data_IF_274098026155
#
_entry.id   IF_274098026155
#
_cell.length_a   1.000
_cell.length_b   1.000
_cell.length_c   1.000
_cell.angle_alpha   90.00
_cell.angle_beta   90.00
_cell.angle_gamma   90.00
#
_symmetry.space_group_name_H-M   'P 1'
#
loop_
_entity.id
_entity.type
_entity.pdbx_description
1 polymer ?
#
# COMPACT_ATOMS: atom_id res chain seq x y z
N UNK A 1 15.55 10.07 -22.14
CA UNK A 1 16.48 8.59 -21.57
C UNK A 1 16.75 9.48 -20.45
N UNK A 2 16.01 9.28 -19.07
CA UNK A 2 16.21 9.68 -17.59
C UNK A 2 18.27 9.26 -17.74
N UNK A 3 18.79 10.71 -17.53
CA UNK A 3 20.10 10.68 -17.29
C UNK A 3 20.06 9.90 -15.38
N UNK A 4 20.84 8.83 -15.50
CA UNK A 4 21.27 7.45 -14.52
C UNK A 4 22.69 8.49 -13.52
N UNK A 5 22.37 9.26 -12.45
CA UNK A 5 23.09 9.37 -11.73
C UNK A 5 24.37 8.62 -11.23
N UNK A 6 25.04 8.33 -11.36
CA UNK A 6 26.12 7.09 -10.85
C UNK A 6 26.48 7.98 -9.30
N UNK A 7 26.24 6.66 -8.84
CA UNK A 7 26.69 6.75 -7.18
C UNK A 7 27.98 6.34 -6.98
N UNK A 8 28.09 6.76 -6.10
CA UNK A 8 29.71 6.36 -4.87
C UNK A 8 29.31 5.34 -3.88
N UNK A 9 30.40 4.67 -3.93
CA UNK A 9 30.07 3.76 -2.59
C UNK A 9 29.26 4.86 -0.90
N UNK A 10 30.23 5.91 -0.93
CA UNK A 10 29.61 6.82 -0.21
C UNK A 10 28.51 7.23 0.08
N UNK A 11 27.59 7.36 -1.24
CA UNK A 11 26.24 7.89 -1.38
C UNK A 11 25.34 6.99 -1.06
N UNK A 12 25.99 5.79 -1.15
CA UNK A 12 24.78 4.50 -0.56
C UNK A 12 24.28 4.90 0.53
N UNK A 13 22.68 5.22 0.61
CA UNK A 13 22.35 5.06 2.14
C UNK A 13 21.16 3.84 2.04
N UNK A 14 20.41 3.49 3.51
CA UNK A 14 19.31 3.15 3.68
C UNK A 14 18.32 3.55 2.87
N UNK A 15 17.63 2.55 1.98
CA UNK A 15 16.08 3.63 1.97
C UNK A 15 16.28 4.00 0.11
N UNK A 16 16.98 3.85 -0.23
CA UNK A 16 18.00 3.73 -1.66
C UNK A 16 17.33 3.17 -2.81
N UNK A 17 16.70 3.07 -3.73
CA UNK A 17 16.62 2.40 -4.79
C UNK A 17 17.60 2.29 -6.01
N UNK A 18 18.98 1.81 -5.88
CA UNK A 18 20.11 1.59 -7.19
C UNK A 18 19.66 0.13 -7.63
N UNK A 19 20.20 0.40 -9.14
CA UNK A 19 20.37 -0.54 -10.20
C UNK A 19 21.80 -1.09 -10.26
N UNK A 20 22.29 -1.92 -10.65
CA UNK A 20 23.86 -2.76 -10.53
C UNK A 20 24.14 -3.36 -10.04
N UNK A 21 23.33 -3.55 -8.58
CA UNK A 21 24.12 -4.42 -7.32
C UNK A 21 23.29 -6.07 -7.76
N UNK A 22 22.66 -6.08 -8.53
CA UNK A 22 22.28 -7.11 -9.44
C UNK A 22 21.84 -7.31 -10.04
N UNK A 23 22.20 -8.65 -11.30
CA UNK A 23 21.88 -8.44 -13.20
C UNK A 23 20.45 -7.97 -12.99
N UNK A 24 19.51 -8.57 -12.11
CA UNK A 24 17.70 -8.47 -12.31
C UNK A 24 17.59 -7.88 -11.74
N UNK A 25 17.74 -6.46 -12.23
CA UNK A 25 16.53 -5.32 -11.77
C UNK A 25 17.41 -4.00 -10.64
N UNK A 26 16.02 -3.22 -10.09
CA UNK A 26 16.46 -2.54 -9.37
C UNK A 26 16.58 -2.89 -7.85
N UNK A 27 16.87 -2.64 -6.55
CA UNK A 27 16.81 -3.24 -5.67
C UNK A 27 16.76 -2.17 -4.64
N UNK A 28 15.86 -2.78 -3.43
CA UNK A 28 15.99 -1.51 -2.24
C UNK A 28 17.06 -1.37 -1.51
N UNK A 29 18.09 -0.84 -0.88
CA UNK A 29 19.09 -0.81 0.02
C UNK A 29 18.47 -0.67 1.49
N UNK A 30 18.68 -1.57 2.11
CA UNK A 30 18.04 -1.69 4.02
C UNK A 30 19.31 -1.32 4.55
N UNK A 31 20.10 -2.22 4.42
CA UNK A 31 21.42 -1.87 4.92
C UNK A 31 22.86 -1.57 4.62
N UNK A 32 23.55 -0.39 5.21
CA UNK A 32 24.94 -0.49 4.31
C UNK A 32 25.89 -0.36 5.66
N UNK A 33 27.14 -1.05 4.88
CA UNK A 33 28.01 -1.26 6.19
C UNK A 33 29.24 -0.78 5.61
N UNK A 34 29.59 0.21 5.82
CA UNK A 34 31.43 0.49 4.88
C UNK A 34 32.30 0.19 5.99
N UNK A 35 33.30 -0.55 4.98
CA UNK A 35 34.45 -0.97 5.37
C UNK A 35 35.44 -0.07 4.50
N UNK A 36 36.07 1.01 5.00
CA UNK A 36 36.97 2.09 4.51
C UNK A 36 36.05 2.61 3.87
N UNK A 37 37.17 3.36 2.41
CA UNK A 37 36.28 3.68 1.17
C UNK A 37 36.92 3.10 0.05
N UNK A 38 36.83 1.65 0.13
CA UNK A 38 36.85 0.90 -1.39
C UNK A 38 36.38 -0.51 -1.03
N UNK A 39 35.42 -0.73 0.24
CA UNK A 39 34.77 -1.62 0.18
C UNK A 39 33.75 -1.47 0.83
N UNK A 40 32.15 -1.79 0.52
CA UNK A 40 30.90 -1.84 1.55
C UNK A 40 29.80 -3.14 1.83
N UNK A 41 29.57 -2.97 2.25
CA UNK A 41 28.39 -4.30 2.24
C UNK A 41 26.98 -4.00 2.21
N UNK A 42 26.50 -4.23 1.34
CA UNK A 42 24.92 -4.09 1.19
C UNK A 42 24.21 -5.05 1.02
N UNK A 43 23.32 -4.46 2.45
CA UNK A 43 21.95 -5.31 2.61
C UNK A 43 20.89 -5.01 1.71
N UNK A 44 19.89 -5.59 0.86
CA UNK A 44 19.09 -5.08 -0.19
C UNK A 44 18.18 -6.02 -0.62
N UNK A 45 16.89 -5.32 -0.49
CA UNK A 45 15.48 -6.00 -0.83
C UNK A 45 15.19 -6.08 -2.26
N UNK A 46 15.19 -7.35 -2.84
CA UNK A 46 14.63 -7.03 -4.60
C UNK A 46 12.92 -7.11 -4.08
N UNK A 47 12.34 -6.69 -5.33
CA UNK A 47 10.95 -6.88 -5.59
C UNK A 47 10.16 -7.59 -5.59
N UNK A 48 10.77 -8.72 -5.34
CA UNK A 48 10.14 -10.27 -4.81
C UNK A 48 9.96 -10.55 -3.21
N UNK A 49 10.57 -9.61 -2.56
CA UNK A 49 10.89 -9.49 -1.28
C UNK A 49 11.57 -10.31 -0.99
N UNK A 50 12.50 -10.64 -1.53
CA UNK A 50 13.85 -11.58 -0.54
C UNK A 50 15.10 -10.42 -0.66
N UNK A 51 15.61 -10.75 0.57
CA UNK A 51 16.43 -9.87 1.02
C UNK A 51 18.23 -10.90 1.50
N UNK A 52 18.70 -9.54 0.44
CA UNK A 52 20.26 -10.59 0.07
C UNK A 52 21.66 -9.41 0.83
N UNK A 53 22.88 -9.98 0.95
CA UNK A 53 23.54 -8.98 0.35
C UNK A 53 24.88 -9.41 -0.15
N UNK A 54 25.21 -7.90 -0.44
CA UNK A 54 26.66 -8.41 -1.21
C UNK A 54 27.68 -7.25 -0.87
N UNK A 55 28.98 -7.84 -0.85
CA UNK A 55 30.02 -6.58 -1.04
C UNK A 55 30.39 -6.07 -2.23
N UNK A 56 30.63 -4.69 -2.32
CA UNK A 56 30.97 -3.97 -3.40
C UNK A 56 32.04 -3.36 -3.22
N UNK A 57 32.62 -3.27 -4.23
CA UNK A 57 34.29 -2.27 -4.26
C UNK A 57 34.10 -1.28 -5.22
N UNK A 58 34.93 -0.21 -5.05
CA UNK A 58 35.21 0.64 -6.01
C UNK A 58 35.11 0.52 -7.02
N UNK A 59 35.09 -1.01 -8.17
CA UNK A 59 35.22 -1.00 -9.30
C UNK A 59 33.35 -1.31 -9.90
N UNK A 60 33.02 -1.54 -8.86
CA UNK A 60 31.84 -1.60 -9.07
C UNK A 60 31.12 -0.66 -8.98
N UNK A 61 31.51 0.36 -8.76
CA UNK A 61 30.96 2.10 -8.94
C UNK A 61 30.56 2.44 -10.57
N UNK A 62 31.54 1.50 -10.82
CA UNK A 62 30.88 2.36 -12.33
C UNK A 62 29.63 1.42 -13.15
N UNK A 63 29.47 0.85 -12.54
CA UNK A 63 28.04 0.10 -12.71
C UNK A 63 26.67 0.47 -11.77
N UNK A 64 26.72 1.55 -10.64
CA UNK A 64 25.88 1.91 -9.56
C UNK A 64 25.42 2.81 -10.15
N UNK A 65 23.49 2.84 -10.48
CA UNK A 65 23.55 4.10 -11.04
C UNK A 65 22.36 4.39 -9.90
N UNK A 66 21.56 5.54 -9.46
CA UNK A 66 20.85 5.56 -9.22
C UNK A 66 19.25 5.67 -10.00
N UNK A 67 18.44 4.70 -9.68
CA UNK A 67 17.23 4.80 -10.31
C UNK A 67 16.25 5.71 -9.16
N UNK A 68 15.56 6.54 -10.48
CA UNK A 68 14.64 7.59 -10.00
C UNK A 68 13.75 7.05 -9.09
N UNK A 69 13.17 7.51 -7.97
CA UNK A 69 12.08 7.17 -7.24
C UNK A 69 10.59 6.73 -8.63
N UNK A 70 11.07 5.68 -8.58
CA UNK A 70 9.83 5.22 -9.25
C UNK A 70 8.56 4.49 -8.92
N UNK A 71 7.98 5.09 -8.71
CA UNK A 71 6.41 4.78 -8.36
C UNK A 71 5.88 3.33 -7.34
N UNK A 72 6.96 2.46 -7.03
CA UNK A 72 6.40 1.52 -6.19
C UNK A 72 6.44 1.51 -4.85
N UNK A 73 6.44 2.92 -3.91
CA UNK A 73 5.81 2.64 -2.71
C UNK A 73 5.42 3.85 -2.22
N UNK A 74 5.57 4.79 -2.64
CA UNK A 74 5.66 6.40 -2.14
C UNK A 74 3.67 6.28 -2.31
N UNK A 75 3.12 6.61 -0.98
CA UNK A 75 2.02 7.18 -0.59
C UNK A 75 2.08 8.80 -0.90
N UNK A 76 2.05 8.84 -1.70
CA UNK A 76 1.99 10.27 -2.06
C UNK A 76 1.49 11.05 -3.07
N UNK A 77 0.39 10.04 -3.02
CA UNK A 77 -1.06 10.72 -4.02
C UNK A 77 -1.69 11.72 -3.38
N UNK A 78 -2.36 12.47 -4.02
CA UNK A 78 -2.97 13.63 -3.58
C UNK A 78 -4.21 13.39 -2.42
N UNK A 79 -4.14 13.91 -1.04
CA UNK A 79 -5.11 13.62 0.07
C UNK A 79 -6.43 14.23 -0.60
N UNK A 80 -6.82 14.56 -1.23
CA UNK A 80 -8.11 15.12 -1.42
C UNK A 80 -8.57 14.30 -2.57
N UNK A 81 -8.18 13.83 -3.59
CA UNK A 81 -8.48 12.78 -4.36
C UNK A 81 -8.79 11.56 -3.69
N UNK A 82 -7.55 10.82 -2.81
CA UNK A 82 -7.83 9.89 -2.17
C UNK A 82 -8.71 9.89 -0.98
N UNK A 83 -9.24 10.84 -0.70
CA UNK A 83 -10.39 11.04 0.20
C UNK A 83 -11.58 10.71 -0.51
N UNK A 84 -11.86 11.44 -1.57
CA UNK A 84 -12.85 11.56 -2.73
C UNK A 84 -13.08 9.89 -3.22
N UNK A 85 -12.05 9.17 -3.27
CA UNK A 85 -11.70 8.15 -4.13
C UNK A 85 -12.66 6.80 -2.95
N UNK A 86 -11.79 7.07 -1.36
CA UNK A 86 -12.24 6.51 -0.43
C UNK A 86 -13.75 6.30 0.29
N UNK A 87 -14.19 7.85 -0.61
CA UNK A 87 -15.65 8.00 0.20
C UNK A 87 -16.74 7.54 -1.10
N UNK A 88 -16.28 7.50 -2.38
CA UNK A 88 -16.84 7.04 -3.24
C UNK A 88 -17.26 5.20 -3.27
N UNK A 89 -15.80 4.84 -2.79
CA UNK A 89 -16.06 3.32 -2.30
C UNK A 89 -17.00 2.88 -1.30
N UNK A 90 -17.00 3.99 -0.20
CA UNK A 90 -17.16 3.49 1.04
C UNK A 90 -19.13 3.90 0.75
N UNK A 91 -19.62 4.70 0.03
CA UNK A 91 -20.59 4.84 -0.35
C UNK A 91 -20.88 3.44 -1.34
N UNK A 92 -20.63 3.19 -2.52
CA UNK A 92 -20.47 1.85 -3.07
C UNK A 92 -20.83 0.85 -2.04
N UNK A 93 -19.82 0.65 -1.48
CA UNK A 93 -19.96 -0.44 -0.60
C UNK A 93 -21.57 -0.93 0.22
N UNK A 94 -21.63 0.40 0.66
CA UNK A 94 -22.98 0.57 1.91
C UNK A 94 -24.08 0.36 0.69
N UNK A 95 -24.56 1.06 -0.78
CA UNK A 95 -25.30 0.41 -1.33
C UNK A 95 -25.14 -0.86 -1.69
N UNK A 96 -24.17 -2.03 -1.18
CA UNK A 96 -24.08 -3.37 -1.94
C UNK A 96 -24.59 -4.19 -0.51
N UNK A 97 -24.33 -3.58 0.27
CA UNK A 97 -24.66 -4.18 1.77
C UNK A 97 -25.90 -4.12 2.30
N UNK A 98 -26.94 -3.04 1.59
CA UNK A 98 -28.45 -2.96 2.06
C UNK A 98 -29.32 -3.79 1.55
N UNK A 99 -29.10 -5.22 1.17
CA UNK A 99 -30.38 -6.25 0.22
C UNK A 99 -30.75 -6.67 1.48
N UNK A 100 -30.99 -6.32 2.96
CA UNK A 100 -30.65 -7.48 3.89
C UNK A 100 -31.19 -6.07 5.04
N UNK A 101 -31.25 -5.08 5.22
CA UNK A 101 -31.59 -4.34 6.54
C UNK A 101 -33.53 -3.70 6.82
N UNK A 102 -34.25 -4.23 5.52
CA UNK A 102 -35.88 -4.02 5.64
C UNK A 102 -36.54 -5.13 5.76
N UNK A 103 -36.28 -5.72 6.93
CA UNK A 103 -37.51 -6.92 7.44
C UNK A 103 -37.43 -7.39 9.22
N UNK A 104 -36.68 -6.68 10.05
CA UNK A 104 -37.67 -7.08 11.06
C UNK A 104 -37.13 -5.34 12.04
N UNK A 105 -38.39 -4.30 11.99
CA UNK A 105 -38.41 -3.69 13.06
C UNK A 105 -39.52 -2.80 13.20
N UNK A 106 -40.65 -3.41 12.09
CA UNK A 106 -42.05 -3.12 12.59
C UNK A 106 -42.95 -3.78 12.86
N UNK A 107 -42.67 -4.72 13.89
CA UNK A 107 -44.13 -5.64 14.67
C UNK A 107 -44.53 -4.57 15.67
N UNK A 108 -45.75 -3.74 15.64
CA UNK A 108 -46.64 -3.16 16.44
C UNK A 108 -47.06 -4.17 17.20
N UNK A 109 -46.95 -4.62 17.72
CA UNK A 109 -47.44 -5.16 19.42
C UNK A 109 -48.28 -4.65 20.56
N UNK A 110 -49.78 -4.41 19.90
CA UNK A 110 -50.34 -3.26 21.15
C UNK A 110 -51.56 -2.57 20.48
N UNK A 111 -52.48 -3.51 19.69
CA UNK A 111 -53.48 -2.41 19.14
C UNK A 111 -54.90 -3.85 19.08
N UNK A 112 -55.12 -4.42 20.46
CA UNK A 112 -56.34 -5.11 20.70
C UNK A 112 -57.29 -4.32 20.24
N UNK A 113 -58.26 -4.62 18.79
CA UNK A 113 -59.66 -4.00 18.77
C UNK A 113 -60.87 -4.77 19.51
N UNK A 114 -61.60 -4.58 20.20
CA UNK A 114 -62.88 -5.28 20.81
C UNK A 114 -63.66 -6.14 19.86
N UNK A 115 -64.45 -7.26 19.60
CA UNK A 115 -65.08 -8.19 18.74
C UNK A 115 -66.47 -7.74 18.96
N UNK A 116 -66.98 -7.65 17.71
CA UNK A 116 -68.68 -6.80 17.36
C UNK A 116 -69.35 -7.93 18.68
N UNK A 117 -70.07 -7.46 19.14
CA UNK A 117 -71.57 -7.77 20.13
C UNK A 117 -72.56 -7.69 18.86
N UNK A 118 -73.25 -8.82 18.55
CA UNK A 118 -74.16 -9.05 18.11
C UNK A 118 -75.58 -9.66 19.27
N UNK A 119 -76.11 -8.82 19.57
CA UNK A 119 -77.39 -9.40 19.95
C UNK A 119 -78.71 -8.51 20.48
N UNK A 120 -79.46 -8.38 19.57
CA UNK A 120 -81.25 -9.21 20.05
C UNK A 120 -82.20 -7.93 20.57
N UNK A 121 -82.75 -7.54 19.35
CA UNK A 121 -84.05 -6.82 19.68
C UNK A 121 -84.96 -8.04 20.44
N UNK A 122 -86.00 -7.58 21.51
CA UNK A 122 -86.96 -8.25 21.64
C UNK A 122 -87.71 -7.01 22.61
#
# INVERSE_FOLDING_TARGET
MPLRGRLRLGDLTAGRTVSGIVTDGDVTIVAVRMYGLTAAQVTYRRPDGTVDERILYQDDEAGLAESAPGAEGGFDADPGLYRLAAEALRIRMAARGDAMLAADIFSASGVTLPAPQAVMVA
#
